data_IF_513663988518
#
_entry.id   IF_513663988518
#
_cell.length_a   1.000
_cell.length_b   1.000
_cell.length_c   1.000
_cell.angle_alpha   90.00
_cell.angle_beta   90.00
_cell.angle_gamma   90.00
#
_symmetry.space_group_name_H-M   'P 1'
#
loop_
_entity.id
_entity.type
_entity.pdbx_description
1 polymer ?
#
# COMPACT_ATOMS: atom_id res chain seq x y z
N UNK A 1 1.23 19.40 -6.83
CA UNK A 1 -0.76 19.32 -7.15
C UNK A 1 -1.33 18.56 -7.26
N UNK A 2 -1.10 19.22 -8.45
CA UNK A 2 -2.21 18.23 -9.57
C UNK A 2 -2.11 16.94 -9.76
N UNK A 3 -0.59 16.38 -9.99
CA UNK A 3 -0.49 15.17 -10.05
C UNK A 3 -1.05 14.04 -8.84
N UNK A 4 -1.00 14.61 -7.21
CA UNK A 4 -1.46 14.12 -6.62
C UNK A 4 -2.88 14.15 -5.81
N UNK A 5 -3.80 15.20 -6.55
CA UNK A 5 -5.55 14.78 -7.10
C UNK A 5 -5.47 14.23 -7.89
N UNK A 6 -4.64 14.33 -9.62
CA UNK A 6 -5.19 12.65 -10.24
C UNK A 6 -4.66 11.20 -9.44
N UNK A 7 -3.89 11.19 -8.74
CA UNK A 7 -3.14 10.07 -8.03
C UNK A 7 -4.96 9.75 -7.25
N UNK A 8 -5.40 10.46 -6.29
CA UNK A 8 -6.51 10.66 -5.61
C UNK A 8 -7.74 10.65 -6.22
N UNK A 9 -7.92 11.15 -7.38
CA UNK A 9 -9.22 10.62 -8.27
C UNK A 9 -8.96 9.09 -8.97
N UNK A 10 -7.88 8.65 -9.33
CA UNK A 10 -7.98 7.42 -9.70
C UNK A 10 -7.81 6.29 -8.65
N UNK A 11 -7.33 6.24 -7.29
CA UNK A 11 -7.83 5.56 -6.24
C UNK A 11 -9.59 5.64 -5.61
N UNK A 12 -9.95 6.83 -6.37
CA UNK A 12 -11.47 6.65 -5.72
C UNK A 12 -12.06 5.83 -6.35
N UNK A 13 -11.80 5.91 -8.00
CA UNK A 13 -12.29 5.80 -8.98
C UNK A 13 -12.39 3.78 -8.82
N UNK A 14 -11.02 3.54 -8.60
CA UNK A 14 -10.82 2.01 -8.48
C UNK A 14 -11.59 1.26 -7.00
N UNK A 15 -11.56 2.11 -6.15
CA UNK A 15 -12.42 1.53 -4.89
C UNK A 15 -14.21 1.63 -5.11
N UNK A 16 -14.50 2.24 -5.57
CA UNK A 16 -15.93 2.14 -5.96
C UNK A 16 -16.21 0.95 -7.12
N UNK A 17 -15.00 0.99 -7.86
CA UNK A 17 -15.56 -0.25 -9.02
C UNK A 17 -15.03 -1.62 -7.98
N UNK A 18 -14.05 -1.44 -6.88
CA UNK A 18 -14.56 -2.63 -6.29
C UNK A 18 -15.78 -2.98 -5.89
N UNK A 19 -16.21 -2.25 -5.02
CA UNK A 19 -17.28 -2.33 -4.34
C UNK A 19 -18.63 -2.47 -4.95
N UNK A 20 -18.87 -2.19 -6.56
CA UNK A 20 -19.69 -2.59 -7.27
C UNK A 20 -19.54 -3.65 -8.29
N UNK A 21 -18.39 -4.55 -7.68
CA UNK A 21 -17.96 -5.66 -8.84
C UNK A 21 -17.74 -6.89 -7.90
N UNK A 22 -17.50 -6.69 -6.33
CA UNK A 22 -16.56 -7.35 -5.62
C UNK A 22 -17.69 -7.80 -4.49
N UNK A 23 -18.37 -8.95 -4.92
CA UNK A 23 -18.88 -10.26 -3.80
C UNK A 23 -18.48 -10.63 -2.58
N UNK A 24 -17.03 -9.97 -2.13
CA UNK A 24 -17.19 -10.21 -1.14
C UNK A 24 -18.02 -9.52 0.33
N UNK A 25 -18.60 -10.92 1.11
CA UNK A 25 -19.81 -10.56 1.61
C UNK A 25 -19.05 -10.60 3.38
N UNK A 26 -18.04 -9.72 3.52
CA UNK A 26 -17.58 -8.97 4.47
C UNK A 26 -17.90 -7.54 4.85
N UNK A 27 -18.86 -7.29 6.28
CA UNK A 27 -19.18 -5.94 6.54
C UNK A 27 -17.55 -4.97 6.72
N UNK A 28 -17.05 -5.68 7.23
CA UNK A 28 -15.92 -4.80 7.62
C UNK A 28 -14.74 -4.25 6.05
N UNK A 29 -15.04 -5.04 5.23
CA UNK A 29 -14.44 -5.16 4.17
C UNK A 29 -15.54 -3.57 3.32
N UNK A 30 -16.52 -4.35 3.36
CA UNK A 30 -17.50 -3.03 2.76
C UNK A 30 -17.50 -1.63 3.27
N UNK A 31 -17.43 -1.97 5.05
CA UNK A 31 -17.19 -0.52 5.90
C UNK A 31 -15.62 -0.19 5.43
N UNK A 32 -14.70 -0.92 4.99
CA UNK A 32 -13.25 0.00 4.74
C UNK A 32 -13.52 0.53 3.31
N UNK A 33 -14.05 0.04 2.25
CA UNK A 33 -13.99 0.64 1.24
C UNK A 33 -15.16 1.90 1.05
N UNK A 34 -16.60 1.93 2.03
CA UNK A 34 -16.99 3.31 2.32
C UNK A 34 -16.38 4.02 2.64
N UNK A 35 -15.50 3.46 3.85
CA UNK A 35 -14.62 5.15 4.08
C UNK A 35 -13.71 5.26 3.50
N UNK A 36 -12.77 5.02 2.27
CA UNK A 36 -11.75 5.26 1.32
C UNK A 36 -12.71 6.09 0.37
N UNK A 37 -13.90 5.83 -0.24
CA UNK A 37 -14.77 6.41 -1.01
C UNK A 37 -15.06 7.91 -0.12
N UNK A 38 -15.55 7.64 0.64
CA UNK A 38 -15.68 9.29 1.19
C UNK A 38 -15.14 9.89 1.61
N UNK A 39 -13.77 9.24 1.97
CA UNK A 39 -12.77 10.29 2.17
C UNK A 39 -12.01 11.05 1.51
N UNK A 40 -11.63 9.65 0.36
CA UNK A 40 -11.27 10.87 -0.95
C UNK A 40 -12.13 11.23 -1.86
N UNK A 41 -13.21 11.21 -2.00
CA UNK A 41 -14.17 11.93 -2.57
C UNK A 41 -14.03 13.73 -1.95
N UNK A 42 -13.68 13.56 -0.88
CA UNK A 42 -13.20 15.37 -0.27
C UNK A 42 -12.33 16.02 -1.14
N UNK A 43 -12.06 17.34 -0.65
CA UNK A 43 -11.35 18.07 -0.80
C UNK A 43 -10.25 18.01 0.35
N UNK A 44 -8.75 17.56 -0.24
CA UNK A 44 -8.32 17.48 0.01
C UNK A 44 -6.79 18.36 0.49
N UNK A 45 -6.21 18.97 1.50
CA UNK A 45 -5.57 19.82 1.50
C UNK A 45 -3.79 19.15 1.19
N UNK A 46 -2.96 20.03 0.62
CA UNK A 46 -1.71 19.73 0.59
C UNK A 46 -0.93 19.77 1.61
N UNK A 47 -0.08 18.90 2.15
CA UNK A 47 1.07 18.79 2.75
C UNK A 47 2.18 19.91 2.67
N UNK A 48 2.54 21.03 3.08
CA UNK A 48 3.57 21.68 2.67
C UNK A 48 4.82 21.63 3.16
N UNK A 49 4.30 20.44 4.51
CA UNK A 49 6.03 20.31 5.30
C UNK A 49 6.21 18.60 5.02
N UNK A 50 5.25 18.29 4.06
CA UNK A 50 5.76 17.46 3.06
C UNK A 50 6.68 16.97 2.26
N UNK A 51 8.29 16.44 2.93
CA UNK A 51 9.54 16.19 1.98
C UNK A 51 10.08 14.93 2.00
N UNK A 52 10.45 14.51 0.43
CA UNK A 52 10.83 13.64 -0.26
C UNK A 52 12.25 12.91 0.91
N UNK A 53 11.83 11.67 0.40
CA UNK A 53 12.67 10.80 1.43
C UNK A 53 13.23 9.51 -0.02
N UNK A 54 14.15 8.80 0.11
CA UNK A 54 14.13 7.86 -0.55
C UNK A 54 15.17 6.58 0.12
N UNK A 55 14.60 5.48 0.11
CA UNK A 55 15.49 4.34 0.82
C UNK A 55 16.15 2.88 -0.56
N UNK A 56 16.58 2.30 -0.14
CA UNK A 56 17.85 1.71 -1.25
C UNK A 56 16.73 0.45 -2.23
N UNK A 57 15.69 0.23 -1.58
CA UNK A 57 14.96 -0.57 -2.45
C UNK A 57 14.35 0.27 -3.60
N UNK A 58 14.03 1.68 -3.71
CA UNK A 58 13.72 2.64 -4.76
C UNK A 58 14.54 2.28 -6.11
N UNK A 59 15.84 1.99 -6.01
CA UNK A 59 15.96 1.31 -7.17
C UNK A 59 15.50 0.43 -7.95
N UNK A 60 14.43 -0.40 -7.51
CA UNK A 60 13.54 -1.43 -8.17
C UNK A 60 12.05 -0.39 -8.80
N UNK A 61 11.85 1.11 -8.29
CA UNK A 61 10.14 1.55 -8.22
C UNK A 61 10.09 1.87 -10.02
N UNK A 62 11.45 2.38 -10.95
CA UNK A 62 10.76 2.39 -12.17
C UNK A 62 10.39 1.13 -12.95
N UNK A 63 10.95 0.03 -12.77
CA UNK A 63 10.70 -1.39 -13.25
C UNK A 63 9.64 -1.33 -12.59
N UNK A 64 9.21 -1.45 -11.23
CA UNK A 64 7.76 -1.96 -11.08
C UNK A 64 6.36 -0.97 -11.16
N UNK A 65 7.27 0.31 -11.51
CA UNK A 65 6.02 1.31 -11.94
C UNK A 65 5.07 0.52 -13.61
N UNK A 66 6.63 0.27 -14.21
CA UNK A 66 6.63 -0.34 -15.91
C UNK A 66 5.58 -1.43 -15.91
N UNK A 67 5.76 -2.18 -14.66
CA UNK A 67 5.41 -3.35 -14.85
C UNK A 67 4.10 -3.43 -14.71
N UNK A 68 3.29 -2.23 -14.14
CA UNK A 68 1.72 -2.51 -13.98
C UNK A 68 1.06 -2.53 -15.25
N UNK A 69 0.01 -3.44 -15.10
CA UNK A 69 -0.50 -4.30 -16.21
C UNK A 69 -1.48 -2.38 -16.88
N UNK A 70 -1.74 -2.88 -18.38
CA UNK A 70 -2.37 -1.97 -19.20
C UNK A 70 -4.09 -1.25 -18.44
N UNK A 71 -4.12 -1.98 -17.99
CA UNK A 71 -5.89 -1.81 -17.33
C UNK A 71 -5.73 -0.64 -16.08
N UNK A 72 -4.34 -0.63 -15.68
CA UNK A 72 -4.42 0.26 -14.62
C UNK A 72 -2.97 1.34 -15.07
N UNK A 73 -3.37 1.52 -16.61
CA UNK A 73 -2.23 2.51 -16.65
C UNK A 73 -2.59 3.67 -16.41
N UNK A 74 -3.68 4.38 -15.32
CA UNK A 74 -3.70 5.60 -14.80
C UNK A 74 -3.14 5.74 -13.58
N UNK A 75 -3.07 4.54 -13.05
CA UNK A 75 -2.62 4.73 -11.48
C UNK A 75 -0.66 4.97 -11.97
N UNK A 76 -0.47 4.14 -12.72
CA UNK A 76 0.97 3.99 -13.26
C UNK A 76 1.69 5.41 -13.94
N UNK A 77 0.50 5.86 -14.80
CA UNK A 77 0.66 7.10 -14.90
C UNK A 77 1.11 8.11 -14.08
N UNK A 78 -0.11 8.28 -13.20
CA UNK A 78 0.41 9.20 -12.06
C UNK A 78 1.36 8.81 -10.70
N UNK A 79 1.75 7.96 -10.02
CA UNK A 79 2.81 7.38 -10.21
C UNK A 79 4.19 7.82 -10.60
N UNK A 80 4.11 7.45 -11.93
CA UNK A 80 5.49 8.08 -13.31
C UNK A 80 5.90 9.48 -12.40
N UNK A 81 4.62 10.23 -12.04
CA UNK A 81 4.50 11.85 -12.33
C UNK A 81 5.09 12.13 -11.05
N UNK A 82 4.65 11.18 -9.58
CA UNK A 82 5.08 11.80 -8.17
C UNK A 82 6.10 10.79 -7.90
N UNK A 83 6.61 9.89 -8.54
CA UNK A 83 7.73 9.43 -8.14
C UNK A 83 8.97 9.92 -7.15
N UNK A 84 9.32 11.11 -7.88
CA UNK A 84 10.48 11.88 -7.51
C UNK A 84 10.52 12.72 -6.67
N UNK A 85 9.07 12.85 -5.42
CA UNK A 85 8.41 13.57 -4.68
C UNK A 85 7.94 12.64 -3.53
N UNK A 86 8.23 11.29 -3.24
CA UNK A 86 7.36 10.83 -2.38
C UNK A 86 8.40 10.64 -1.47
N UNK A 87 7.90 10.25 -0.29
CA UNK A 87 8.61 10.19 1.00
C UNK A 87 8.89 8.79 1.28
N UNK A 88 9.43 7.93 1.08
CA UNK A 88 9.58 6.62 1.55
C UNK A 88 10.20 6.22 2.65
N UNK A 89 9.48 5.05 3.34
CA UNK A 89 9.71 5.12 4.62
C UNK A 89 9.76 3.82 5.29
N UNK A 90 10.68 3.36 6.36
CA UNK A 90 10.83 2.06 6.67
C UNK A 90 10.06 2.08 8.56
N UNK A 91 9.14 1.32 8.97
CA UNK A 91 8.82 1.18 9.75
C UNK A 91 9.71 1.10 11.36
N UNK A 92 9.64 2.03 12.02
CA UNK A 92 10.71 2.65 13.21
C UNK A 92 10.57 1.20 14.56
N UNK A 93 9.65 0.56 14.06
CA UNK A 93 9.04 -0.28 15.48
C UNK A 93 9.73 -1.87 15.07
N UNK A 94 10.19 -1.77 13.62
CA UNK A 94 11.21 -3.37 13.04
C UNK A 94 12.74 -3.13 13.52
N UNK A 95 13.18 -2.11 13.70
CA UNK A 95 14.15 -1.84 14.00
C UNK A 95 14.69 -3.13 15.02
N UNK A 96 16.31 -3.52 14.72
CA UNK A 96 16.23 -4.33 15.77
C UNK A 96 15.97 -5.94 15.58
N UNK A 97 14.67 -6.03 15.18
CA UNK A 97 14.13 -7.00 15.16
C UNK A 97 14.69 -7.50 13.84
N UNK A 98 14.12 -6.99 12.91
CA UNK A 98 14.57 -7.46 11.14
C UNK A 98 15.91 -7.35 10.78
N UNK A 99 15.97 -7.93 9.44
CA UNK A 99 18.02 -7.78 9.58
C UNK A 99 17.86 -6.53 8.56
N UNK A 100 18.93 -6.06 8.70
CA UNK A 100 19.46 -5.29 7.43
C UNK A 100 19.15 -5.48 5.94
N UNK A 101 19.03 -6.33 5.87
CA UNK A 101 18.91 -6.74 4.33
C UNK A 101 17.02 -6.68 4.06
N UNK A 102 16.26 -6.98 4.93
CA UNK A 102 15.06 -6.18 4.95
C UNK A 102 14.95 -4.90 4.93
N UNK A 103 15.34 -4.09 5.81
CA UNK A 103 15.11 -3.00 5.29
C UNK A 103 16.34 -2.08 3.99
N UNK A 104 16.95 -3.01 3.65
CA UNK A 104 17.57 -2.18 1.87
C UNK A 104 16.63 -2.78 0.96
N UNK A 105 15.71 -3.82 1.53
CA UNK A 105 14.85 -4.38 0.36
C UNK A 105 13.29 -4.23 0.72
N UNK A 106 12.66 -3.44 0.99
CA UNK A 106 11.43 -3.32 1.94
C UNK A 106 11.22 -1.25 2.13
N UNK A 107 10.31 -0.72 1.44
CA UNK A 107 9.60 0.16 2.10
C UNK A 107 8.21 0.76 1.85
N UNK A 108 7.74 1.72 2.62
CA UNK A 108 6.39 2.13 2.28
C UNK A 108 6.37 4.09 2.06
N UNK A 109 5.18 4.20 1.29
CA UNK A 109 5.14 5.54 1.53
C UNK A 109 3.56 6.10 1.71
N UNK A 110 3.66 6.99 2.52
CA UNK A 110 1.84 7.21 2.15
C UNK A 110 1.72 8.29 1.77
N UNK A 111 0.73 8.20 0.58
CA UNK A 111 0.60 9.32 -0.41
C UNK A 111 -0.56 10.38 0.24
N UNK A 112 -1.84 9.83 0.72
CA UNK A 112 -2.52 10.17 1.25
C UNK A 112 -3.11 9.54 2.88
N UNK A 113 -3.05 10.64 3.59
CA UNK A 113 -2.82 10.20 5.12
C UNK A 113 -2.93 11.23 5.80
N UNK A 114 -2.48 10.86 7.37
CA UNK A 114 -2.17 12.45 7.94
C UNK A 114 -0.88 12.74 7.99
N UNK A 115 -0.22 11.74 7.57
CA UNK A 115 1.61 12.48 7.32
C UNK A 115 1.40 12.77 5.43
N UNK A 116 0.58 12.39 4.66
CA UNK A 116 0.42 12.03 3.39
C UNK A 116 0.73 13.43 2.46
N UNK A 117 1.04 13.23 1.44
CA UNK A 117 1.53 14.64 0.19
C UNK A 117 0.15 14.86 0.08
N UNK A 118 -1.39 14.31 0.50
CA UNK A 118 -2.71 14.86 0.91
C UNK A 118 -2.71 14.35 2.25
N UNK A 119 -3.49 15.66 3.32
CA UNK A 119 -3.57 15.29 4.40
C UNK A 119 -5.17 14.77 4.77
N UNK A 120 -5.20 13.29 5.27
CA UNK A 120 -6.36 13.09 5.29
C UNK A 120 -6.08 12.35 6.91
N UNK A 121 -6.97 12.64 7.83
CA UNK A 121 -6.72 12.07 9.40
C UNK A 121 -7.37 11.09 9.96
N UNK A 122 -8.17 10.70 8.32
CA UNK A 122 -8.95 9.43 8.76
C UNK A 122 -8.59 7.87 7.89
N UNK A 123 -8.18 8.07 7.35
CA UNK A 123 -7.40 7.24 6.67
C UNK A 123 -6.11 7.20 6.24
N UNK A 124 -5.35 5.90 5.22
CA UNK A 124 -3.97 6.21 4.91
C UNK A 124 -3.69 4.99 3.80
N UNK A 125 -3.90 5.85 2.67
CA UNK A 125 -3.38 5.45 1.16
C UNK A 125 -1.83 5.67 0.57
N UNK A 126 -1.31 4.17 0.30
CA UNK A 126 0.16 4.46 0.00
C UNK A 126 0.59 3.29 -1.03
N UNK A 127 1.97 3.13 -0.87
CA UNK A 127 2.51 2.37 -1.55
C UNK A 127 3.69 1.43 -0.67
N UNK A 128 3.63 0.06 -1.09
CA UNK A 128 4.37 -1.10 -0.25
C UNK A 128 5.60 -1.05 -1.60
N UNK A 129 7.05 -1.14 -1.74
CA UNK A 129 7.64 -1.69 -2.85
C UNK A 129 8.34 -2.68 -1.99
N UNK A 130 8.89 -3.57 -2.28
CA UNK A 130 9.53 -4.81 -2.02
C UNK A 130 10.08 -5.06 -3.12
N UNK A 131 11.58 -5.36 -2.42
CA UNK A 131 12.84 -5.70 -3.76
C UNK A 131 12.68 -7.20 -3.96
N UNK A 132 13.51 -7.80 -4.81
CA UNK A 132 13.51 -8.97 -4.98
C UNK A 132 13.74 -10.67 -3.94
N UNK A 133 13.21 -11.17 -3.92
CA UNK A 133 13.44 -12.28 -3.09
C UNK A 133 13.64 -11.81 -1.35
N UNK A 134 12.90 -11.05 -0.87
CA UNK A 134 12.20 -10.87 0.14
C UNK A 134 11.60 -11.42 1.14
N UNK A 135 11.36 -11.78 2.33
CA UNK A 135 10.81 -11.95 3.11
C UNK A 135 9.99 -10.60 3.89
N UNK A 136 8.98 -10.39 4.32
CA UNK A 136 8.09 -9.43 5.11
C UNK A 136 8.02 -10.30 5.92
N UNK A 137 8.57 -10.51 7.17
CA UNK A 137 7.82 -11.44 8.45
C UNK A 137 6.62 -11.11 8.76
N UNK A 138 5.78 -12.29 9.31
CA UNK A 138 4.84 -11.80 9.85
C UNK A 138 4.63 -10.95 11.12
N UNK A 139 3.62 -10.05 10.81
CA UNK A 139 3.09 -8.73 11.23
C UNK A 139 1.61 -8.85 11.58
N UNK A 140 1.17 -7.78 12.77
CA UNK A 140 -0.14 -7.42 12.66
C UNK A 140 -0.43 -5.69 12.91
N UNK A 141 -1.57 -5.40 12.60
CA UNK A 141 -2.34 -4.02 13.07
C UNK A 141 -3.52 -4.15 13.08
N UNK A 142 -4.39 -2.91 13.98
CA UNK A 142 -5.44 -2.78 14.24
C UNK A 142 -6.26 -2.21 13.29
N UNK A 143 -5.46 -1.58 12.34
CA UNK A 143 -6.49 -1.09 11.09
C UNK A 143 -6.50 -2.22 10.06
N UNK A 144 -7.77 -2.11 9.93
CA UNK A 144 -8.60 -2.74 8.38
C UNK A 144 -7.49 -2.44 7.37
N UNK A 145 -7.24 -3.15 6.58
CA UNK A 145 -6.27 -3.05 5.66
C UNK A 145 -6.82 -3.74 4.06
N UNK A 146 -6.63 -3.10 3.30
CA UNK A 146 -6.92 -3.74 1.99
C UNK A 146 -5.09 -3.89 1.13
N UNK A 147 -4.67 -4.56 0.30
CA UNK A 147 -3.90 -4.16 -0.62
C UNK A 147 -4.40 -4.87 -2.13
N UNK A 148 -3.57 -3.95 -2.94
CA UNK A 148 -3.78 -4.03 -4.65
C UNK A 148 -2.63 -4.22 -5.05
N UNK A 149 -2.24 -5.54 -5.49
CA UNK A 149 -0.91 -6.01 -6.19
C UNK A 149 -0.90 -4.97 -7.51
N UNK A 150 -0.27 -4.18 -7.46
CA UNK A 150 0.16 -3.00 -8.81
C UNK A 150 0.62 -3.84 -9.58
N UNK A 151 1.86 -4.30 -9.72
CA UNK A 151 2.91 -5.23 -10.22
C UNK A 151 3.69 -6.32 -9.52
N UNK A 152 4.37 -6.89 -10.06
CA UNK A 152 4.77 -8.10 -9.68
C UNK A 152 4.57 -9.31 -9.14
N UNK A 153 5.13 -10.74 -9.00
CA UNK A 153 3.44 -11.78 -8.16
C UNK A 153 4.83 -11.92 -6.93
N UNK A 154 3.63 -12.12 -5.74
CA UNK A 154 4.10 -12.62 -4.25
C UNK A 154 3.85 -13.67 -4.00
N UNK A 155 4.26 -13.95 -2.51
CA UNK A 155 3.34 -14.99 -2.21
C UNK A 155 3.03 -14.45 -0.62
N UNK A 156 1.95 -14.71 -0.19
CA UNK A 156 0.84 -14.14 0.94
C UNK A 156 0.22 -15.02 1.95
N UNK A 157 1.05 -15.04 3.30
CA UNK A 157 0.14 -15.56 4.17
C UNK A 157 -0.76 -15.14 5.32
N UNK A 158 -2.13 -15.12 5.23
CA UNK A 158 -2.84 -14.63 6.43
C UNK A 158 -2.69 -15.96 7.79
N UNK A 159 -2.83 -15.43 8.79
CA UNK A 159 -2.31 -16.46 10.06
C UNK A 159 -1.06 -17.55 9.92
N UNK A 160 -1.49 -18.91 10.49
CA UNK A 160 -0.71 -20.05 9.69
C UNK A 160 -0.56 -20.84 8.98
N UNK A 161 -1.70 -19.96 7.84
CA UNK A 161 -1.95 -20.63 6.76
C UNK A 161 -1.17 -20.80 5.76
N UNK A 162 -0.96 -21.83 5.13
CA UNK A 162 0.22 -21.99 3.33
C UNK A 162 0.31 -20.54 2.82
N UNK A 163 1.35 -20.47 2.07
CA UNK A 163 1.60 -19.05 1.40
C UNK A 163 0.44 -19.04 0.14
N UNK A 164 -0.26 -17.98 -0.26
CA UNK A 164 -0.58 -18.57 -1.13
C UNK A 164 -0.30 -17.69 -2.34
N UNK A 165 -0.20 -17.77 -3.66
CA UNK A 165 0.10 -16.77 -4.83
C UNK A 165 -0.48 -15.89 -5.36
N UNK A 166 0.06 -14.50 -5.01
CA UNK A 166 -1.12 -13.18 -5.18
C UNK A 166 -0.23 -12.64 -6.55
N UNK A 167 -1.01 -12.37 -7.36
CA UNK A 167 -0.68 -11.92 -9.06
C UNK A 167 -0.52 -10.32 -9.11
N UNK A 168 -0.43 -9.49 -10.17
CA UNK A 168 -0.68 -7.85 -10.31
C UNK A 168 -2.48 -8.41 -10.65
N UNK A 169 -3.39 -7.60 -9.84
CA UNK A 169 -4.98 -6.57 -9.75
C UNK A 169 -5.41 -7.98 -8.43
N UNK A 170 -5.02 -8.78 -8.14
CA UNK A 170 -4.88 -9.36 -7.27
C UNK A 170 -5.50 -8.69 -5.77
N UNK A 171 -6.87 -8.28 -4.81
CA UNK A 171 -6.79 -8.05 -4.00
C UNK A 171 -7.01 -8.76 -2.42
N UNK A 172 -6.21 -8.08 -1.53
CA UNK A 172 -6.15 -9.07 -0.24
C UNK A 172 -6.50 -8.01 1.12
N UNK A 173 -7.50 -8.72 1.77
CA UNK A 173 -8.49 -7.81 2.57
C UNK A 173 -7.93 -8.12 4.20
N UNK A 174 -6.88 -7.15 5.14
CA UNK A 174 -7.05 -8.04 6.54
C UNK A 174 -7.70 -7.40 6.89
N UNK A 175 -8.33 -8.04 8.00
CA UNK A 175 -9.52 -7.73 9.12
C UNK A 175 -8.11 -7.12 10.19
N UNK A 176 -8.87 -6.54 11.12
CA UNK A 176 -8.25 -6.24 12.46
C UNK A 176 -7.77 -7.21 12.96
N UNK A 177 -6.39 -6.84 13.40
CA UNK A 177 -5.31 -7.64 13.75
C UNK A 177 -4.74 -8.91 13.45
N UNK A 178 -5.39 -9.73 11.98
CA UNK A 178 -4.86 -10.86 11.40
C UNK A 178 -3.21 -10.33 10.80
N UNK A 179 -2.73 -11.69 11.41
CA UNK A 179 -1.04 -11.70 11.42
C UNK A 179 -1.00 -12.12 9.48
N UNK A 180 -0.66 -11.29 9.12
CA UNK A 180 0.33 -11.92 7.69
C UNK A 180 1.41 -11.62 7.45
N UNK A 181 2.22 -12.33 6.23
CA UNK A 181 3.52 -12.24 6.12
C UNK A 181 3.72 -12.05 4.79
N UNK A 182 4.21 -11.89 3.77
CA UNK A 182 4.95 -11.53 2.42
C UNK A 182 6.24 -12.11 2.03
N UNK A 183 6.44 -12.73 0.73
CA UNK A 183 7.72 -12.92 0.17
C UNK A 183 7.08 -12.93 -1.28
N UNK A 184 8.50 -12.25 -1.90
CA UNK A 184 8.58 -11.91 -3.46
C UNK A 184 9.77 -12.87 -4.14
N UNK A 185 9.71 -13.32 -5.24
CA UNK A 185 10.34 -14.08 -5.49
C UNK A 185 10.62 -14.11 -7.04
N UNK A 186 12.22 -13.60 -7.22
CA UNK A 186 12.77 -13.02 -8.55
C UNK A 186 12.42 -11.56 -8.79
N UNK A 187 11.62 -11.16 -9.00
CA UNK A 187 11.10 -10.11 -9.23
C UNK A 187 10.51 -8.77 -8.19
N UNK A 188 10.53 -7.77 -7.85
CA UNK A 188 10.11 -6.77 -7.09
C UNK A 188 8.64 -6.71 -7.10
N UNK A 189 7.92 -6.62 -5.84
CA UNK A 189 6.27 -6.13 -5.80
C UNK A 189 6.16 -4.75 -5.22
N UNK A 190 5.07 -4.07 -6.21
CA UNK A 190 4.23 -3.08 -5.69
C UNK A 190 3.49 -2.84 -5.34
N UNK A 191 2.55 -2.66 -4.31
CA UNK A 191 1.21 -2.66 -3.90
C UNK A 191 0.65 -1.26 -3.76
N UNK A 192 -0.35 -1.28 -3.91
CA UNK A 192 -1.18 0.28 -3.13
C UNK A 192 -1.70 -0.56 -1.74
N UNK A 193 -1.69 0.03 -0.68
CA UNK A 193 -2.31 -0.14 0.82
C UNK A 193 -3.30 0.65 0.57
N UNK A 194 -4.06 0.19 1.79
CA UNK A 194 -4.91 1.40 2.19
C UNK A 194 -5.28 0.91 3.51
N UNK A 195 -5.78 1.64 4.61
CA UNK A 195 -5.97 1.30 5.62
C UNK A 195 -7.13 2.75 6.48
N UNK A 196 -8.08 1.78 6.93
CA UNK A 196 -9.37 2.94 8.06
C UNK A 196 -9.39 1.93 8.89
N UNK A 197 -9.71 3.02 9.87
CA UNK A 197 -10.24 2.28 11.24
C UNK A 197 -8.95 2.94 12.45
N UNK A 198 -8.58 1.73 13.10
CA UNK A 198 -7.56 2.54 14.07
C UNK A 198 -6.29 2.66 13.18
N UNK A 199 -5.98 3.50 12.66
CA UNK A 199 -5.03 3.95 11.68
C UNK A 199 -3.23 4.88 12.26
N UNK A 200 -3.52 4.98 13.56
CA UNK A 200 -3.02 5.83 14.17
C UNK A 200 -1.87 4.79 15.24
N UNK A 201 -2.60 3.68 15.08
CA UNK A 201 -1.26 2.91 15.67
C UNK A 201 -0.51 1.75 14.43
N UNK A 202 0.64 1.65 14.86
CA UNK A 202 1.33 0.92 13.93
C UNK A 202 1.25 -0.51 13.93
N UNK A 203 2.23 -1.06 12.66
CA UNK A 203 2.05 -2.66 12.85
C UNK A 203 2.83 -2.93 14.06
N UNK A 204 2.54 -3.90 14.55
CA UNK A 204 4.01 -5.00 15.48
C UNK A 204 4.25 -6.30 14.87
N UNK A 205 5.46 -6.88 15.16
CA UNK A 205 5.73 -8.18 14.55
C UNK A 205 5.72 -8.65 15.20
N UNK A 206 5.24 -10.10 15.41
CA UNK A 206 5.11 -10.97 15.87
C UNK A 206 6.28 -12.96 15.59
#
# INVERSE_FOLDING_TARGET
MQNALLFKSYVNIFYKGLKETDNFQNSNYSWHLDKLISSTSQDLELNLNYKRNNQPVCRFLDVAIKNVPASQSNISSSLENLKNKLNWQVNDNYQNIFSNDFFENESFVEIIGPTGLLICPNIRIGLLLLGKNVFYPSHKHEALELYNILSGTSMWQLFDNDFEKQNPLDNIFHDEWVPHAMKTIGEPVLALFSWSGMINKEAIPI
#
